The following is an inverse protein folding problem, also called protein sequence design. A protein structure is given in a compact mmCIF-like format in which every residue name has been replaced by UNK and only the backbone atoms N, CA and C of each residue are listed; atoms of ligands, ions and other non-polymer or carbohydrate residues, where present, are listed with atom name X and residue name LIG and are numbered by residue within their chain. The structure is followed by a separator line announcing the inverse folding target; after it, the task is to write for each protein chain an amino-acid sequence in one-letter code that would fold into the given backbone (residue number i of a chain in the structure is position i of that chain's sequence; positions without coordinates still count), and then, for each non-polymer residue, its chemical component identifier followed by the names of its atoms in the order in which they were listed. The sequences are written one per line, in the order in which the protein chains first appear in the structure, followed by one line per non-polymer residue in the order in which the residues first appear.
data_IF_917428990232
#
_entry.id   IF_917428990232
#
_cell.length_a   1.000
_cell.length_b   1.000
_cell.length_c   1.000
_cell.angle_alpha   90.00
_cell.angle_beta   90.00
_cell.angle_gamma   90.00
#
_symmetry.space_group_name_H-M   'P 1'
#
loop_
_entity.id
_entity.type
_entity.pdbx_description
1 polymer ?
#
# COMPACT_ATOMS: atom_id res chain seq x y z
N UNK A 1 33.47 -14.41 -12.17
CA UNK A 1 32.41 -14.20 -11.37
C UNK A 1 33.40 -14.34 -10.03
N UNK A 2 33.48 -13.40 -8.77
CA UNK A 2 34.06 -13.76 -7.74
C UNK A 2 33.04 -14.74 -6.58
N UNK A 3 33.89 -15.74 -6.48
CA UNK A 3 33.60 -16.37 -5.00
C UNK A 3 32.81 -16.20 -4.33
N UNK A 4 33.40 -14.97 -3.55
CA UNK A 4 32.27 -14.77 -2.23
C UNK A 4 30.96 -14.36 -2.77
N UNK A 5 30.61 -14.22 -3.70
CA UNK A 5 29.32 -13.76 -4.30
C UNK A 5 28.38 -14.55 -4.44
N UNK A 6 27.34 -14.46 -3.42
CA UNK A 6 26.01 -15.61 -3.08
C UNK A 6 25.65 -16.10 -4.05
N UNK A 7 25.30 -15.33 -5.64
CA UNK A 7 24.87 -15.79 -6.83
C UNK A 7 25.69 -16.28 -7.85
N UNK A 8 26.74 -16.70 -7.33
CA UNK A 8 28.03 -17.87 -7.94
C UNK A 8 27.19 -18.96 -7.84
N UNK A 9 26.52 -19.21 -7.11
CA UNK A 9 26.04 -20.63 -6.39
C UNK A 9 24.31 -20.62 -7.30
N UNK A 10 23.99 -19.96 -8.00
CA UNK A 10 22.78 -19.72 -8.25
C UNK A 10 22.98 -20.39 -9.89
N UNK A 11 21.63 -21.03 -10.06
CA UNK A 11 21.57 -21.43 -11.32
C UNK A 11 20.74 -20.27 -12.51
N UNK A 12 21.11 -20.05 -13.56
CA UNK A 12 20.21 -19.49 -14.38
C UNK A 12 18.91 -19.19 -14.50
N UNK A 13 17.40 -20.26 -14.49
CA UNK A 13 16.86 -20.59 -14.18
C UNK A 13 16.35 -20.34 -13.00
N UNK A 14 17.12 -20.32 -12.17
CA UNK A 14 16.45 -20.14 -10.46
C UNK A 14 16.25 -18.91 -10.39
N UNK A 15 16.99 -18.24 -11.02
CA UNK A 15 17.20 -16.15 -10.94
C UNK A 15 15.98 -16.04 -11.65
N UNK A 16 15.99 -16.29 -12.86
CA UNK A 16 14.79 -16.63 -13.79
C UNK A 16 13.45 -16.85 -13.09
N UNK A 17 12.85 -18.21 -12.41
CA UNK A 17 12.06 -18.11 -11.75
C UNK A 17 11.73 -17.23 -10.15
N UNK A 18 12.93 -16.70 -10.07
CA UNK A 18 12.90 -15.89 -8.58
C UNK A 18 12.21 -14.60 -8.86
N UNK A 19 12.25 -14.19 -10.12
CA UNK A 19 12.37 -12.66 -10.80
C UNK A 19 10.67 -12.95 -11.02
N UNK A 20 10.78 -13.88 -12.00
CA UNK A 20 9.04 -14.43 -12.13
C UNK A 20 8.03 -14.12 -11.15
N UNK A 21 8.44 -14.94 -9.93
CA UNK A 21 7.53 -14.97 -9.29
C UNK A 21 7.58 -13.79 -8.33
N UNK A 22 8.18 -13.28 -7.94
CA UNK A 22 8.59 -11.82 -7.22
C UNK A 22 7.53 -10.64 -8.05
N UNK A 23 7.70 -10.56 -9.23
CA UNK A 23 6.95 -9.75 -10.01
C UNK A 23 5.35 -10.25 -10.28
N UNK A 24 5.41 -11.30 -10.33
CA UNK A 24 3.66 -12.04 -10.77
C UNK A 24 3.35 -11.78 -9.50
N UNK A 25 3.82 -12.06 -7.98
CA UNK A 25 3.07 -11.77 -6.94
C UNK A 25 2.71 -10.31 -6.22
N UNK A 26 3.81 -9.72 -6.88
CA UNK A 26 3.84 -8.11 -6.95
C UNK A 26 2.39 -7.39 -7.59
N UNK A 27 2.57 -7.83 -8.76
CA UNK A 27 1.76 -7.10 -9.48
C UNK A 27 0.31 -7.67 -9.45
N UNK A 28 0.02 -8.83 -9.07
CA UNK A 28 -1.28 -9.56 -8.62
C UNK A 28 -2.02 -8.80 -7.60
N UNK A 29 -1.06 -8.07 -6.43
CA UNK A 29 -1.28 -7.59 -5.00
C UNK A 29 -2.10 -6.35 -5.31
N UNK A 30 -1.08 -5.82 -6.68
CA UNK A 30 -1.26 -4.35 -7.16
C UNK A 30 -2.45 -4.24 -8.16
N UNK A 31 -2.81 -5.04 -8.99
CA UNK A 31 -3.99 -4.96 -9.69
C UNK A 31 -5.69 -4.98 -9.05
N UNK A 32 -5.39 -6.03 -7.62
CA UNK A 32 -6.83 -6.32 -6.92
C UNK A 32 -6.91 -4.89 -6.32
N UNK A 33 -6.47 -3.88 -6.57
CA UNK A 33 -6.54 -2.22 -6.22
C UNK A 33 -8.22 -2.33 -6.36
N UNK A 34 -8.60 -1.84 -5.47
CA UNK A 34 -9.91 -1.65 -6.07
C UNK A 34 -10.55 -0.34 -6.74
N UNK A 35 -11.09 -0.44 -7.83
CA UNK A 35 -11.19 0.89 -9.05
C UNK A 35 -12.87 1.65 -8.63
N UNK A 36 -13.07 2.89 -8.66
CA UNK A 36 -14.43 3.33 -9.05
C UNK A 36 -15.43 2.72 -10.07
N UNK A 37 -14.74 2.24 -10.94
CA UNK A 37 -15.49 1.38 -12.19
C UNK A 37 -15.61 0.10 -12.03
N UNK A 38 -14.87 -0.60 -10.42
CA UNK A 38 -15.18 -2.00 -10.36
C UNK A 38 -16.79 -2.31 -10.00
N UNK A 39 -17.54 -3.64 -10.57
CA UNK A 39 -18.63 -4.19 -10.13
C UNK A 39 -18.72 -4.43 -8.65
N UNK A 40 -19.88 -4.17 -8.19
CA UNK A 40 -20.23 -3.99 -6.64
C UNK A 40 -19.68 -2.96 -5.43
N UNK A 41 -19.03 -1.80 -6.44
CA UNK A 41 -18.79 -1.12 -5.60
C UNK A 41 -19.99 0.11 -5.05
N UNK A 42 -19.98 0.35 -3.65
CA UNK A 42 -21.19 1.34 -3.36
C UNK A 42 -20.59 2.40 -3.11
N UNK A 43 -21.46 3.45 -3.40
CA UNK A 43 -20.87 4.45 -4.13
C UNK A 43 -22.11 5.42 -2.82
N UNK A 44 -21.97 6.18 -1.86
CA UNK A 44 -22.30 6.87 -0.32
C UNK A 44 -22.36 8.36 -1.25
N UNK A 45 -23.40 9.05 -1.12
CA UNK A 45 -22.91 10.45 -1.22
C UNK A 45 -23.50 11.13 0.18
N UNK A 46 -22.50 11.80 0.84
CA UNK A 46 -22.69 12.47 2.47
C UNK A 46 -22.24 13.97 2.67
N UNK A 47 -22.74 14.19 3.37
CA UNK A 47 -22.31 15.92 3.87
C UNK A 47 -21.46 15.72 4.81
N UNK A 48 -20.17 16.71 5.41
CA UNK A 48 -19.39 16.51 6.02
C UNK A 48 -19.84 17.87 7.17
N UNK A 49 -20.66 17.26 8.58
CA UNK A 49 -21.21 18.02 9.52
C UNK A 49 -20.26 18.23 10.61
N UNK A 50 -18.99 17.45 10.44
CA UNK A 50 -17.83 18.22 11.12
C UNK A 50 -16.41 17.51 11.18
N UNK A 51 -15.19 18.24 11.00
CA UNK A 51 -13.68 17.74 10.67
C UNK A 51 -12.75 17.66 12.04
N UNK A 52 -12.00 16.60 12.21
CA UNK A 52 -10.90 17.13 13.25
C UNK A 52 -9.07 16.56 12.91
N UNK A 53 -8.70 17.40 13.10
CA UNK A 53 -7.02 16.90 12.44
C UNK A 53 -6.54 16.53 13.32
N UNK A 54 -5.74 15.23 12.79
CA UNK A 54 -4.64 14.40 14.64
C UNK A 54 -3.06 14.76 13.55
N UNK A 55 -2.13 15.24 14.22
CA UNK A 55 -0.68 14.98 14.03
C UNK A 55 -0.08 13.99 14.84
N UNK A 56 0.50 12.80 13.95
CA UNK A 56 1.17 11.65 14.75
C UNK A 56 2.19 11.93 14.11
N UNK A 57 3.32 12.71 14.39
CA UNK A 57 4.85 12.83 14.37
C UNK A 57 4.99 12.90 13.27
N UNK A 58 5.49 11.74 12.45
CA UNK A 58 5.54 11.49 10.83
C UNK A 58 4.69 11.55 9.70
N UNK A 59 2.87 11.76 10.15
CA UNK A 59 1.86 12.14 9.49
C UNK A 59 0.74 12.83 10.09
N UNK A 60 -0.07 13.22 9.43
CA UNK A 60 -0.90 14.02 9.51
C UNK A 60 -2.23 13.32 9.22
N UNK A 61 -3.50 13.74 9.83
CA UNK A 61 -4.43 12.46 9.35
C UNK A 61 -6.17 13.51 9.64
N UNK A 62 -6.94 13.65 8.77
CA UNK A 62 -8.19 14.47 8.80
C UNK A 62 -9.11 12.90 9.16
N UNK A 63 -9.61 13.25 10.17
CA UNK A 63 -11.23 13.08 10.57
C UNK A 63 -12.10 13.45 9.90
N UNK A 64 -13.22 13.14 9.54
CA UNK A 64 -14.50 13.60 9.09
C UNK A 64 -15.91 13.08 9.74
N UNK A 65 -16.95 14.34 9.99
CA UNK A 65 -18.31 13.08 10.49
C UNK A 65 -18.83 13.65 9.31
N UNK A 66 -19.85 12.64 8.73
CA UNK A 66 -20.97 13.28 7.76
C UNK A 66 -22.68 13.27 8.57
N UNK A 67 -23.17 13.54 7.90
CA UNK A 67 -24.42 13.84 8.02
C UNK A 67 -24.57 12.02 8.12
N UNK A 68 -24.80 11.41 7.53
CA UNK A 68 -25.34 10.03 7.19
C UNK A 68 -24.42 9.27 8.89
N UNK A 69 -24.14 9.62 9.81
CA UNK A 69 -23.34 8.82 11.27
C UNK A 69 -21.88 8.34 10.48
N UNK A 70 -21.69 8.32 9.49
CA UNK A 70 -20.44 7.37 8.88
C UNK A 70 -18.98 8.68 9.32
N UNK A 71 -17.93 7.89 9.70
CA UNK A 71 -16.89 8.64 10.15
C UNK A 71 -15.81 8.17 8.93
N UNK A 72 -15.04 9.31 8.73
CA UNK A 72 -14.00 8.87 7.07
C UNK A 72 -12.50 9.27 7.59
N UNK A 73 -11.96 9.04 7.70
CA UNK A 73 -10.30 9.05 8.23
C UNK A 73 -9.41 9.14 6.58
N UNK A 74 -8.60 10.45 6.51
CA UNK A 74 -7.79 10.42 5.33
C UNK A 74 -6.69 10.89 5.97
N UNK A 75 -5.20 10.51 5.53
CA UNK A 75 -3.81 10.88 5.47
C UNK A 75 -3.85 12.03 4.72
N UNK A 76 -2.85 13.12 5.86
CA UNK A 76 -3.00 14.62 4.95
C UNK A 76 -0.77 14.35 5.18
N UNK A 77 -0.67 15.07 4.30
CA UNK A 77 0.99 15.67 4.59
C UNK A 77 1.51 16.51 5.84
N UNK A 78 2.65 16.11 6.67
CA UNK A 78 2.97 16.46 8.11
C UNK A 78 2.78 17.64 7.49
N UNK A 79 2.37 18.41 8.70
CA UNK A 79 1.98 19.72 8.25
C UNK A 79 0.64 20.67 8.12
N UNK A 80 0.20 19.55 7.40
CA UNK A 80 -1.80 20.26 7.19
C UNK A 80 -2.51 20.53 8.32
N UNK A 81 -2.16 20.06 9.81
CA UNK A 81 -2.83 20.39 10.02
C UNK A 81 -2.35 21.51 11.70
N UNK A 82 -1.19 22.42 11.37
CA UNK A 82 -0.41 22.93 11.61
C UNK A 82 -0.29 24.62 11.32
N UNK A 83 -1.09 24.22 9.32
CA UNK A 83 -0.92 25.35 8.40
C UNK A 83 -1.84 24.79 7.98
N UNK A 84 -3.42 25.07 8.36
CA UNK A 84 -4.30 24.68 7.39
C UNK A 84 -4.15 25.69 6.19
N UNK A 85 -4.33 25.79 4.58
CA UNK A 85 -3.95 26.22 3.75
C UNK A 85 -5.68 27.09 4.13
N UNK A 86 -5.69 28.50 3.72
CA UNK A 86 -7.05 29.16 3.87
C UNK A 86 -8.49 29.11 3.42
N UNK A 87 -8.44 27.54 2.88
CA UNK A 87 -9.66 27.38 2.12
C UNK A 87 -10.19 26.02 2.53
N UNK A 88 -9.97 25.43 3.70
CA UNK A 88 -9.69 23.82 4.48
C UNK A 88 -11.44 23.87 5.63
N UNK A 89 -12.33 24.90 5.23
CA UNK A 89 -13.65 24.71 5.69
C UNK A 89 -14.15 23.46 4.61
N UNK A 90 -14.27 22.52 5.45
CA UNK A 90 -14.51 21.13 4.87
C UNK A 90 -15.82 20.71 5.25
N UNK A 91 -16.60 21.39 5.98
CA UNK A 91 -18.03 21.29 6.60
C UNK A 91 -18.89 21.87 5.58
N UNK A 92 -20.18 21.44 5.53
CA UNK A 92 -21.08 21.87 4.39
C UNK A 92 -20.95 21.01 3.17
N UNK A 93 -19.54 20.80 2.78
CA UNK A 93 -19.20 20.09 1.48
C UNK A 93 -19.33 18.65 0.94
N UNK A 94 -19.96 18.65 0.23
CA UNK A 94 -20.44 17.14 -0.46
C UNK A 94 -18.80 16.19 -0.25
N UNK A 95 -19.30 15.18 -0.21
CA UNK A 95 -18.40 13.72 -0.36
C UNK A 95 -19.06 12.48 -0.98
N UNK A 96 -18.31 11.79 -1.99
CA UNK A 96 -18.85 10.80 -2.45
C UNK A 96 -17.82 9.88 -1.78
N UNK A 97 -18.13 8.87 -1.07
CA UNK A 97 -17.43 7.54 -0.77
C UNK A 97 -17.23 6.22 -1.26
N UNK A 98 -16.40 6.00 -1.58
CA UNK A 98 -16.29 4.78 -2.53
C UNK A 98 -15.89 2.97 -1.77
N UNK A 99 -16.81 2.59 -1.63
CA UNK A 99 -16.60 1.16 -0.81
C UNK A 99 -16.72 -0.16 -1.28
N UNK A 100 -15.41 -1.04 -1.18
CA UNK A 100 -15.40 -2.50 -2.05
C UNK A 100 -16.64 -2.84 -1.65
N UNK A 101 -17.22 -2.98 -0.27
CA UNK A 101 -18.75 -3.81 -0.60
C UNK A 101 -19.39 -2.80 0.84
N UNK A 102 -20.72 -3.20 0.80
CA UNK A 102 -21.61 -2.53 1.80
C UNK A 102 -20.90 -2.88 3.11
N UNK A 103 -20.60 -3.85 3.71
CA UNK A 103 -19.88 -3.96 5.22
C UNK A 103 -18.40 -3.87 5.52
N UNK A 104 -17.88 -2.89 3.90
CA UNK A 104 -16.94 -2.10 4.84
C UNK A 104 -16.99 -1.00 5.08
N UNK A 105 -16.38 -0.70 6.27
CA UNK A 105 -16.04 0.74 6.90
C UNK A 105 -15.21 1.74 6.51
N UNK A 106 -14.32 1.00 6.03
CA UNK A 106 -13.31 2.03 5.13
C UNK A 106 -13.13 1.97 3.64
N UNK A 107 -13.79 3.50 3.33
CA UNK A 107 -13.57 3.73 1.74
C UNK A 107 -12.34 3.91 0.96
N UNK A 108 -12.01 3.25 -0.12
CA UNK A 108 -11.29 2.86 -0.85
C UNK A 108 -10.75 4.48 -2.01
N UNK A 109 -11.99 5.40 -1.88
CA UNK A 109 -11.49 6.38 -1.98
C UNK A 109 -12.70 7.42 -1.76
N UNK A 110 -12.73 8.43 -1.88
CA UNK A 110 -12.96 9.86 -0.76
C UNK A 110 -12.96 11.16 -2.12
N UNK A 111 -14.01 11.30 -2.64
CA UNK A 111 -14.18 12.30 -3.57
C UNK A 111 -15.16 13.88 -3.05
N UNK A 112 -13.84 14.70 -3.00
CA UNK A 112 -14.32 15.98 -1.69
C UNK A 112 -14.84 16.77 -2.65
N UNK A 113 -16.08 17.38 -2.53
CA UNK A 113 -16.27 18.93 -3.31
C UNK A 113 -15.16 19.78 -3.03
N UNK A 114 -14.72 20.69 -4.32
CA UNK A 114 -13.84 21.59 -4.61
C UNK A 114 -12.94 21.07 -3.83
N UNK A 115 -12.07 20.00 -3.50
CA UNK A 115 -11.07 19.36 -3.40
C UNK A 115 -10.48 18.51 -4.48
N UNK A 116 -8.79 18.24 -4.82
CA UNK A 116 -8.95 17.59 -5.72
C UNK A 116 -8.98 15.88 -4.23
N UNK A 117 -9.94 15.02 -5.13
CA UNK A 117 -10.07 13.80 -4.64
C UNK A 117 -9.28 13.26 -3.87
N UNK A 118 -8.99 12.71 -2.85
CA UNK A 118 -7.90 11.52 -1.86
C UNK A 118 -8.51 10.11 -2.82
N UNK A 119 -7.80 9.82 -3.78
CA UNK A 119 -7.71 8.86 -4.54
C UNK A 119 -7.10 7.63 -3.65
N UNK A 120 -7.48 6.66 -3.27
CA UNK A 120 -6.59 5.76 -2.27
C UNK A 120 -7.02 5.13 -3.36
N UNK A 121 -5.81 5.29 -4.55
CA UNK A 121 -5.16 4.07 -5.57
C UNK A 121 -4.17 3.79 -4.37
N UNK A 122 -3.39 2.77 -5.32
CA UNK A 122 -2.06 2.12 -5.05
C UNK A 122 -1.38 3.30 -3.74
N UNK A 123 -1.52 2.83 -2.95
CA UNK A 123 -0.74 3.39 -1.62
C UNK A 123 0.37 3.17 -1.44
N UNK A 124 1.24 4.06 -1.22
CA UNK A 124 2.84 3.41 -0.72
C UNK A 124 2.83 2.84 -0.11
N UNK A 125 1.87 2.76 0.97
CA UNK A 125 1.54 1.65 1.99
C UNK A 125 1.27 -0.09 1.32
N UNK A 126 0.01 0.16 0.55
CA UNK A 126 0.04 -1.04 -0.15
C UNK A 126 1.63 -1.56 -0.78
N UNK A 127 1.95 -1.04 -1.58
CA UNK A 127 3.18 -1.01 -2.43
C UNK A 127 4.31 -1.95 -1.89
N UNK A 128 4.28 -1.00 -0.53
CA UNK A 128 5.48 -1.43 0.42
C UNK A 128 5.81 -2.70 0.52
N UNK A 129 4.43 -2.77 1.09
CA UNK A 129 3.50 -4.14 1.92
C UNK A 129 4.18 -5.49 1.00
N UNK A 130 3.64 -4.77 -0.50
CA UNK A 130 3.65 -6.43 -1.53
C UNK A 130 4.71 -6.74 -1.72
N UNK A 131 5.81 -5.36 -1.35
CA UNK A 131 7.06 -5.90 -2.43
C UNK A 131 7.69 -6.81 -0.29
N UNK A 132 7.57 -5.78 0.36
CA UNK A 132 8.33 -6.67 1.46
C UNK A 132 7.73 -8.54 1.48
N UNK A 133 6.53 -8.43 1.12
CA UNK A 133 5.54 -9.66 1.45
C UNK A 133 6.11 -10.74 0.25
N UNK A 134 6.39 -10.14 -1.21
CA UNK A 134 7.31 -10.71 -1.87
C UNK A 134 8.76 -10.96 -1.26
N UNK A 135 9.47 -9.89 -0.83
CA UNK A 135 10.76 -10.57 -0.49
C UNK A 135 11.07 -11.50 0.38
N UNK A 136 10.27 -11.68 1.57
CA UNK A 136 10.31 -12.93 2.42
C UNK A 136 9.35 -14.26 2.18
N UNK A 137 8.52 -14.09 0.62
CA UNK A 137 8.16 -15.21 0.19
C UNK A 137 8.86 -16.18 -0.57
N UNK A 138 9.61 -14.93 -1.52
CA UNK A 138 10.80 -15.86 -2.88
C UNK A 138 11.91 -15.44 -2.85
N UNK A 139 12.29 -14.22 -2.27
CA UNK A 139 13.49 -13.44 -2.58
C UNK A 139 14.50 -14.53 -1.36
N UNK A 140 14.18 -14.30 0.35
CA UNK A 140 14.42 -14.76 1.21
C UNK A 140 15.32 -16.40 1.20
N UNK A 141 13.81 -17.52 0.74
CA UNK A 141 14.08 -18.54 1.08
C UNK A 141 15.00 -19.01 -0.45
N UNK A 142 15.10 -18.04 -1.26
CA UNK A 142 15.87 -18.19 -2.74
C UNK A 142 17.79 -17.92 -1.85
N UNK A 143 17.66 -16.90 -1.51
CA UNK A 143 19.04 -16.80 -0.20
C UNK A 143 19.27 -17.44 0.29
N UNK A 144 18.64 -18.61 0.92
CA UNK A 144 18.78 -18.91 2.37
C UNK A 144 19.25 -20.49 1.22
N UNK A 145 18.39 -20.88 0.30
CA UNK A 145 19.36 -22.19 -0.46
C UNK A 145 20.31 -22.01 -1.27
N UNK A 146 20.99 -21.23 -1.75
CA UNK A 146 22.03 -20.24 -2.17
C UNK A 146 23.18 -20.03 -0.85
N UNK A 147 22.56 -19.84 0.33
CA UNK A 147 23.97 -19.75 1.29
C UNK A 147 23.91 -21.50 1.60
N UNK A 148 23.60 -22.29 1.88
CA UNK A 148 23.09 -23.84 2.26
C UNK A 148 24.07 -24.21 0.89
N UNK A 149 24.21 -23.78 -0.31
CA UNK A 149 25.04 -24.22 -1.52
C UNK A 149 26.21 -23.97 -1.53
N UNK A 150 26.54 -23.01 -1.26
CA UNK A 150 28.24 -21.89 -0.52
C UNK A 150 28.46 -22.74 0.37
N UNK A 151 27.54 -23.22 1.83
CA UNK A 151 28.54 -24.01 2.43
C UNK A 151 28.74 -25.13 2.41
N UNK A 152 28.01 -25.80 1.84
CA UNK A 152 28.50 -27.44 1.04
C UNK A 152 29.58 -27.06 0.43
N UNK A 153 29.64 -26.18 -0.60
CA UNK A 153 30.85 -26.43 -1.60
C UNK A 153 31.94 -25.94 -0.86
N UNK A 154 31.79 -24.81 0.27
CA UNK A 154 33.35 -24.46 1.19
C UNK A 154 33.26 -26.11 1.74
N UNK A 155 32.53 -26.89 2.61
CA UNK A 155 33.00 -27.72 3.32
C UNK A 155 33.93 -29.00 2.68
N UNK A 156 33.45 -29.13 0.69
CA UNK A 156 34.22 -30.05 0.34
C UNK A 156 35.34 -29.17 -0.09
N UNK A 157 35.96 -28.06 -0.38
CA UNK A 157 37.38 -27.85 -0.93
C UNK A 157 37.71 -27.54 0.39
N UNK A 158 37.59 -28.10 1.29
CA UNK A 158 38.44 -28.45 2.52
C UNK A 158 38.93 -29.80 2.80
N UNK A 159 38.48 -31.11 2.01
CA UNK A 159 39.17 -32.24 1.74
C UNK A 159 39.82 -32.69 0.73
#
# INVERSE_FOLDING_TARGET
MNKSNLFYYAEPWEIMLCVIFCSAFVFAILVNAPSADDEGVVVIDDVFVSYHCSSSGKSDFFYFAGESGRTYTVGARRGSCRNPKENHDYVGRTVKAYFQSSDSNDPFRLDIEGVDGYEGGITFGRAALAVLMSFCLFVFPFLVLLGSRKRKFKDQDKI
#
